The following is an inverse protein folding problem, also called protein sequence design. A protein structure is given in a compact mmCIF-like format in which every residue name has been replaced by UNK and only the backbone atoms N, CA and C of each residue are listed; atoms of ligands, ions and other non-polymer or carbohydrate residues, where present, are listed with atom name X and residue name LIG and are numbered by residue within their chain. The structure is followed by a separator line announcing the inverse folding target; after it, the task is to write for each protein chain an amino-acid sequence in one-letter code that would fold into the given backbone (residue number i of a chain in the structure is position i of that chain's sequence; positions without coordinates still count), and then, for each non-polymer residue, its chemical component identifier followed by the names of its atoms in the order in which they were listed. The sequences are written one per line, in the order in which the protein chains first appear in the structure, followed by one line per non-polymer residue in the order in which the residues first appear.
data_IF_531731087064
#
_entry.id   IF_531731087064
#
_cell.length_a   1.000
_cell.length_b   1.000
_cell.length_c   1.000
_cell.angle_alpha   90.00
_cell.angle_beta   90.00
_cell.angle_gamma   90.00
#
_symmetry.space_group_name_H-M   'P 1'
#
loop_
_entity.id
_entity.type
_entity.pdbx_description
1 polymer ?
#
# COMPACT_ATOMS: atom_id res chain seq x y z
N UNK A 1 8.64 2.47 8.09
CA UNK A 1 7.04 2.69 8.09
C UNK A 1 6.95 1.28 7.56
N UNK A 2 5.80 1.26 7.73
CA UNK A 2 4.84 0.27 6.92
C UNK A 2 3.57 0.67 6.31
N UNK A 3 2.88 0.00 5.45
CA UNK A 3 1.17 0.28 5.05
C UNK A 3 0.70 -0.80 5.51
N UNK A 4 -0.52 -0.40 5.88
CA UNK A 4 -1.10 -2.06 6.91
C UNK A 4 -2.91 -1.16 5.81
N UNK A 5 -3.61 -2.80 5.81
CA UNK A 5 -5.18 -2.69 5.35
C UNK A 5 -5.34 -3.31 6.48
N UNK A 6 -6.73 -2.77 6.92
CA UNK A 6 -7.83 -3.60 7.87
C UNK A 6 -9.13 -3.79 7.14
N UNK A 7 -9.69 -5.33 7.13
CA UNK A 7 -10.32 -5.23 6.51
C UNK A 7 -11.76 -5.31 7.37
N UNK A 8 -12.88 -4.68 6.92
CA UNK A 8 -14.59 -4.83 7.35
C UNK A 8 -15.68 -4.67 6.61
N UNK A 9 -16.50 -5.44 6.59
CA UNK A 9 -17.69 -5.58 5.66
C UNK A 9 -18.78 -6.18 6.75
N UNK A 10 -19.92 -6.44 5.47
CA UNK A 10 -21.17 -6.87 6.04
C UNK A 10 -21.05 -8.42 6.38
N UNK A 11 -19.94 -9.19 6.23
CA UNK A 11 -20.01 -11.01 6.30
C UNK A 11 -18.97 -10.84 5.55
N UNK A 12 -18.46 -12.26 5.96
CA UNK A 12 -17.39 -13.16 5.52
C UNK A 12 -17.81 -13.60 4.41
N UNK A 13 -17.01 -13.28 2.89
CA UNK A 13 -16.56 -14.05 1.85
C UNK A 13 -18.50 -13.32 1.16
N UNK A 14 -18.45 -13.05 -0.23
CA UNK A 14 -19.55 -12.32 -1.30
C UNK A 14 -20.94 -13.93 -0.73
N UNK A 15 -20.72 -14.54 -0.13
CA UNK A 15 -22.01 -15.16 0.40
C UNK A 15 -23.07 -14.91 1.51
N UNK A 16 -22.10 -14.03 2.40
CA UNK A 16 -22.87 -13.94 3.51
C UNK A 16 -22.79 -12.34 3.99
N UNK A 17 -22.71 -11.10 3.32
CA UNK A 17 -22.71 -9.94 3.79
C UNK A 17 -23.73 -9.54 2.87
N UNK A 18 -24.53 -8.23 3.25
CA UNK A 18 -25.35 -7.46 2.40
C UNK A 18 -24.70 -6.92 1.25
N UNK A 19 -25.00 -7.05 -0.06
CA UNK A 19 -24.46 -6.41 -1.11
C UNK A 19 -25.36 -4.98 -1.27
N UNK A 20 -24.49 -3.95 -2.18
CA UNK A 20 -25.06 -2.74 -2.49
C UNK A 20 -25.19 -2.35 -4.02
N UNK A 21 -26.36 -1.89 -4.60
CA UNK A 21 -26.39 -1.31 -5.94
C UNK A 21 -25.96 -0.19 -5.54
N UNK A 22 -24.65 0.53 -6.09
CA UNK A 22 -24.22 1.68 -5.88
C UNK A 22 -24.68 2.31 -7.53
N UNK A 23 -25.60 3.42 -7.79
CA UNK A 23 -25.77 4.20 -8.63
C UNK A 23 -24.75 4.99 -8.97
N UNK A 24 -24.48 5.82 -10.75
CA UNK A 24 -24.19 7.25 -10.27
C UNK A 24 -24.85 7.66 -11.36
N UNK A 25 -23.82 8.71 -11.29
CA UNK A 25 -24.27 9.98 -12.38
C UNK A 25 -23.11 10.92 -12.47
N UNK A 26 -23.01 11.44 -13.74
CA UNK A 26 -21.87 12.19 -13.91
C UNK A 26 -22.60 14.11 -13.76
N UNK A 27 -21.40 14.53 -12.71
CA UNK A 27 -22.40 16.12 -12.24
C UNK A 27 -22.07 17.24 -13.42
N UNK A 28 -22.29 18.34 -13.20
CA UNK A 28 -22.74 18.89 -14.58
C UNK A 28 -20.65 19.73 -14.24
N UNK A 29 -19.93 19.39 -13.48
CA UNK A 29 -18.29 19.44 -13.49
C UNK A 29 -17.77 18.50 -13.77
N UNK A 30 -18.46 17.74 -14.40
CA UNK A 30 -17.48 16.17 -14.94
C UNK A 30 -17.47 15.36 -14.26
N UNK A 31 -17.41 15.23 -13.02
CA UNK A 31 -17.23 14.59 -11.53
C UNK A 31 -18.46 13.38 -11.61
N UNK A 32 -17.81 12.28 -11.59
CA UNK A 32 -18.35 11.43 -10.97
C UNK A 32 -18.86 11.22 -9.81
N UNK A 33 -19.77 10.99 -9.64
CA UNK A 33 -20.78 10.75 -7.95
C UNK A 33 -21.54 9.54 -8.06
N UNK A 34 -21.54 8.60 -6.84
CA UNK A 34 -21.85 7.71 -6.11
C UNK A 34 -23.24 7.99 -5.78
N UNK A 35 -24.21 6.98 -5.25
CA UNK A 35 -25.20 6.65 -4.89
C UNK A 35 -25.21 5.52 -4.18
N UNK A 36 -24.99 5.32 -2.92
CA UNK A 36 -24.90 3.81 -2.39
C UNK A 36 -26.23 3.68 -2.03
N UNK A 37 -26.91 2.32 -2.06
CA UNK A 37 -28.26 2.48 -1.63
C UNK A 37 -28.24 2.02 0.08
N UNK A 38 -26.73 1.12 0.48
CA UNK A 38 -26.58 0.61 1.88
C UNK A 38 -25.68 1.75 2.70
N UNK A 39 -26.54 1.83 4.27
CA UNK A 39 -25.84 3.35 4.60
C UNK A 39 -24.58 2.33 5.42
N UNK A 40 -23.06 2.89 4.89
CA UNK A 40 -21.92 2.05 5.34
C UNK A 40 -21.26 2.36 6.33
N UNK A 41 -22.13 3.38 7.33
CA UNK A 41 -21.86 3.77 8.67
C UNK A 41 -22.25 3.09 9.80
N UNK A 42 -23.55 2.12 9.51
CA UNK A 42 -24.40 0.88 10.23
C UNK A 42 -23.42 0.03 11.09
N UNK A 43 -24.20 -0.46 12.38
CA UNK A 43 -23.66 -1.41 13.32
C UNK A 43 -23.18 -2.86 12.51
N UNK A 44 -23.90 -2.82 11.15
CA UNK A 44 -24.14 -4.46 10.38
C UNK A 44 -22.19 -4.45 9.79
N UNK A 45 -21.38 -3.66 10.02
CA UNK A 45 -20.31 -3.89 9.37
C UNK A 45 -19.48 -4.44 10.79
N UNK A 46 -18.68 -5.51 10.34
CA UNK A 46 -17.45 -6.23 11.16
C UNK A 46 -16.65 -6.53 10.80
N UNK A 47 -15.49 -6.50 11.77
CA UNK A 47 -13.90 -6.98 10.67
C UNK A 47 -13.80 -8.16 10.18
N UNK A 48 -13.67 -8.87 9.24
CA UNK A 48 -13.97 -10.09 8.30
C UNK A 48 -13.24 -9.70 7.11
N UNK A 49 -13.15 -10.84 6.34
CA UNK A 49 -12.57 -10.94 4.52
C UNK A 49 -13.64 -11.11 3.87
N UNK A 50 -14.19 -9.79 3.42
CA UNK A 50 -15.80 -9.53 2.95
C UNK A 50 -15.25 -10.72 1.65
N UNK A 51 -14.39 -10.79 0.90
CA UNK A 51 -14.25 -11.53 -0.28
C UNK A 51 -13.89 -12.54 -0.26
N UNK A 52 -12.91 -13.20 0.78
CA UNK A 52 -12.72 -14.14 0.57
C UNK A 52 -11.48 -14.65 0.32
N UNK A 53 -10.50 -13.53 -0.06
CA UNK A 53 -8.93 -13.61 -0.32
C UNK A 53 -8.03 -14.68 0.28
N UNK A 54 -8.19 -14.71 1.45
CA UNK A 54 -7.71 -15.81 2.48
C UNK A 54 -7.67 -17.12 1.68
N UNK A 55 -8.61 -17.63 1.22
CA UNK A 55 -8.63 -18.73 0.36
C UNK A 55 -7.74 -19.22 -0.51
N UNK A 56 -6.90 -18.58 -0.87
CA UNK A 56 -5.86 -18.78 -1.54
C UNK A 56 -4.79 -18.46 -1.23
N UNK A 57 -4.13 -18.66 0.74
CA UNK A 57 -3.18 -19.09 1.35
C UNK A 57 -3.09 -20.74 1.57
N UNK A 58 -2.29 -21.21 2.01
CA UNK A 58 -1.94 -22.39 1.85
C UNK A 58 -1.14 -22.74 3.62
N UNK A 59 -2.01 -23.04 4.86
CA UNK A 59 -3.16 -23.55 4.54
C UNK A 59 -4.41 -21.73 4.48
N UNK A 60 -5.35 -22.02 4.20
CA UNK A 60 -6.50 -21.03 3.82
C UNK A 60 -6.54 -19.81 4.91
N UNK A 61 -6.81 -18.58 4.71
CA UNK A 61 -7.30 -18.08 6.09
C UNK A 61 -8.29 -17.23 5.89
N UNK A 62 -8.94 -16.29 7.09
CA UNK A 62 -9.66 -15.41 6.81
C UNK A 62 -8.99 -14.47 7.16
N UNK A 63 -8.72 -13.20 5.45
CA UNK A 63 -7.72 -12.46 5.47
C UNK A 63 -8.46 -11.43 5.95
N UNK A 64 -8.34 -10.93 6.96
CA UNK A 64 -8.70 -9.60 8.03
C UNK A 64 -8.14 -8.38 7.84
N UNK A 65 -7.03 -8.00 7.30
CA UNK A 65 -5.65 -7.45 6.66
C UNK A 65 -4.54 -7.56 6.20
N UNK A 66 -3.86 -6.97 5.64
CA UNK A 66 -2.79 -7.21 5.17
C UNK A 66 -1.42 -5.98 5.67
N UNK A 67 -0.20 -6.45 5.75
CA UNK A 67 0.93 -5.58 6.00
C UNK A 67 1.90 -5.75 4.68
N UNK A 68 2.24 -4.61 4.08
CA UNK A 68 2.75 -4.15 3.00
C UNK A 68 4.11 -3.27 3.52
N UNK A 69 5.19 -3.84 3.88
CA UNK A 69 6.28 -2.45 4.08
C UNK A 69 7.50 -2.65 2.86
N UNK A 70 7.40 -2.36 2.49
CA UNK A 70 8.39 -2.02 0.97
C UNK A 70 9.73 -1.31 1.88
N UNK A 71 10.52 -1.04 1.64
CA UNK A 71 12.07 -0.82 2.28
C UNK A 71 12.90 -0.78 0.46
N UNK A 72 13.21 0.48 0.02
CA UNK A 72 14.00 0.93 -0.83
C UNK A 72 14.93 1.75 -0.17
N UNK A 73 16.68 1.02 -0.66
CA UNK A 73 17.87 1.58 -0.16
C UNK A 73 18.39 2.26 -1.80
N UNK A 74 18.87 3.31 -1.61
CA UNK A 74 19.09 4.03 -2.90
C UNK A 74 20.53 4.55 -2.43
N UNK A 75 22.06 4.11 -3.24
CA UNK A 75 23.45 4.59 -2.93
C UNK A 75 23.75 5.18 -4.53
N UNK A 76 24.47 6.62 -4.55
CA UNK A 76 24.52 6.98 -6.12
C UNK A 76 26.28 7.90 -5.07
N UNK A 77 27.09 7.56 -6.38
CA UNK A 77 28.42 8.23 -6.50
C UNK A 77 28.98 8.77 -7.95
N UNK A 78 29.23 10.17 -7.62
CA UNK A 78 29.37 10.75 -9.07
C UNK A 78 30.62 11.34 -8.93
N UNK A 79 31.37 11.21 -10.19
CA UNK A 79 32.96 11.55 -10.27
C UNK A 79 33.05 12.13 -10.73
N UNK A 80 32.86 13.29 -11.62
CA UNK A 80 33.24 14.92 -12.41
C UNK A 80 34.56 15.35 -12.53
N UNK A 81 35.11 15.04 -13.68
CA UNK A 81 36.72 15.44 -14.31
C UNK A 81 36.86 16.57 -15.07
N UNK A 82 37.46 17.44 -15.17
CA UNK A 82 37.17 18.56 -16.36
C UNK A 82 38.31 19.44 -16.68
N UNK A 83 38.63 19.79 -18.13
CA UNK A 83 39.83 20.81 -18.30
C UNK A 83 39.10 21.58 -18.88
N UNK A 84 39.83 22.90 -18.47
CA UNK A 84 39.08 24.30 -19.21
C UNK A 84 40.65 24.66 -19.86
N UNK A 85 40.23 25.41 -21.38
CA UNK A 85 41.44 26.29 -21.77
C UNK A 85 40.75 27.49 -22.15
N UNK A 86 41.21 28.48 -21.82
CA UNK A 86 40.71 30.13 -21.81
C UNK A 86 41.22 30.23 -22.87
N UNK A 87 40.82 31.73 -24.29
CA UNK A 87 41.66 32.31 -25.16
C UNK A 87 41.10 33.42 -25.17
N UNK A 88 42.63 34.27 -25.56
CA UNK A 88 42.67 35.85 -25.52
C UNK A 88 41.93 37.01 -26.17
N UNK A 89 41.64 35.96 -27.58
CA UNK A 89 40.73 36.28 -28.39
C UNK A 89 40.13 35.47 -29.32
N UNK A 90 39.59 35.97 -30.12
CA UNK A 90 38.44 34.77 -30.99
C UNK A 90 37.00 35.29 -30.16
N UNK A 91 35.54 34.74 -31.27
CA UNK A 91 34.20 34.55 -31.22
C UNK A 91 33.62 33.73 -29.73
N UNK A 92 34.67 33.06 -28.76
CA UNK A 92 34.43 32.37 -27.40
C UNK A 92 35.54 33.05 -26.54
N UNK A 93 35.48 32.83 -24.78
CA UNK A 93 36.49 33.05 -24.36
C UNK A 93 37.15 31.97 -23.51
N UNK A 94 36.34 30.72 -23.53
CA UNK A 94 37.15 29.53 -23.41
C UNK A 94 36.32 28.13 -23.84
N UNK A 95 36.79 27.17 -23.70
CA UNK A 95 36.57 25.99 -24.24
C UNK A 95 37.05 24.78 -22.64
N UNK A 96 35.54 24.54 -22.29
CA UNK A 96 35.89 23.10 -21.49
C UNK A 96 35.29 21.51 -22.16
N UNK A 97 36.15 20.68 -21.61
CA UNK A 97 36.02 19.08 -22.00
C UNK A 97 35.97 18.86 -20.63
N UNK A 98 34.86 17.75 -20.71
CA UNK A 98 34.92 17.02 -19.29
C UNK A 98 34.24 15.29 -19.32
N UNK A 99 34.19 14.74 -18.31
CA UNK A 99 33.69 14.06 -18.26
C UNK A 99 32.98 13.26 -16.43
N UNK A 100 31.99 12.95 -16.52
CA UNK A 100 31.40 12.95 -15.51
C UNK A 100 30.91 11.14 -15.47
N UNK A 101 30.71 10.25 -14.35
CA UNK A 101 30.87 9.23 -14.11
C UNK A 101 30.13 9.21 -13.00
N UNK A 102 28.82 8.11 -12.99
CA UNK A 102 27.80 8.60 -11.64
C UNK A 102 27.87 6.72 -11.74
N UNK A 103 27.94 6.13 -10.43
CA UNK A 103 27.36 5.18 -10.05
C UNK A 103 26.04 5.06 -8.80
N UNK A 104 25.08 4.00 -9.54
CA UNK A 104 24.17 3.73 -8.46
C UNK A 104 23.69 2.64 -8.22
N UNK A 105 23.55 2.55 -6.82
CA UNK A 105 22.88 0.90 -6.49
C UNK A 105 21.49 1.11 -5.73
N UNK A 106 20.77 0.41 -6.34
CA UNK A 106 19.65 0.61 -5.97
C UNK A 106 19.05 -1.06 -5.43
N UNK A 107 18.34 -1.14 -4.40
CA UNK A 107 17.39 -2.16 -3.64
C UNK A 107 16.16 -1.80 -3.29
N UNK A 108 15.50 -2.77 -3.96
CA UNK A 108 13.95 -2.70 -3.07
C UNK A 108 13.86 -4.29 -2.51
N UNK A 109 13.10 -3.98 -1.21
CA UNK A 109 12.76 -5.58 -0.57
C UNK A 109 11.29 -5.15 -0.29
N UNK A 110 10.76 -5.92 0.11
CA UNK A 110 9.22 -6.04 1.00
C UNK A 110 8.46 -6.71 1.67
N UNK A 111 8.57 -6.74 3.12
CA UNK A 111 8.20 -7.42 4.15
C UNK A 111 6.42 -7.50 3.52
N UNK A 112 6.02 -8.59 3.77
CA UNK A 112 4.33 -8.46 3.61
C UNK A 112 3.89 -10.10 4.22
N UNK A 113 2.99 -9.16 5.21
CA UNK A 113 2.15 -10.60 6.06
C UNK A 113 0.40 -10.15 5.97
N UNK A 114 -0.12 -11.14 5.91
CA UNK A 114 -1.67 -11.47 6.70
C UNK A 114 -1.88 -11.12 7.67
N UNK A 115 -2.78 -10.33 7.72
CA UNK A 115 -3.64 -10.44 9.24
C UNK A 115 -4.89 -11.11 9.61
N UNK A 116 -5.04 -12.10 10.49
CA UNK A 116 -6.96 -12.44 11.03
C UNK A 116 -6.77 -12.60 11.92
N UNK A 117 -8.19 -12.43 12.06
CA UNK A 117 -9.00 -12.44 13.22
C UNK A 117 -8.55 -13.44 14.27
N UNK A 118 -8.59 -13.30 15.66
CA UNK A 118 -8.32 -14.25 16.68
C UNK A 118 -9.30 -14.93 16.80
N UNK A 119 -8.98 -16.26 17.17
CA UNK A 119 -10.16 -17.55 16.96
C UNK A 119 -9.57 -18.43 18.23
N UNK A 120 -9.99 -17.81 19.86
CA UNK A 120 -9.14 -18.61 20.30
C UNK A 120 -7.80 -18.45 20.61
N UNK A 121 -7.39 -20.11 21.02
CA UNK A 121 -6.22 -20.54 20.88
C UNK A 121 -6.09 -21.03 19.17
N UNK A 122 -5.42 -19.84 18.59
CA UNK A 122 -4.51 -20.09 17.06
C UNK A 122 -4.11 -21.48 17.13
N UNK A 123 -4.65 -22.54 16.92
CA UNK A 123 -3.94 -23.69 16.23
C UNK A 123 -3.98 -23.53 15.28
N UNK A 124 -3.47 -24.12 14.29
CA UNK A 124 -3.54 -24.76 12.81
C UNK A 124 -3.98 -25.80 12.16
N UNK A 125 -5.40 -25.71 13.21
CA UNK A 125 -6.19 -27.01 13.29
C UNK A 125 -7.53 -26.52 12.75
N UNK A 126 -7.88 -25.08 12.36
CA UNK A 126 -9.11 -24.60 11.92
C UNK A 126 -8.82 -23.96 10.55
N UNK A 127 -9.91 -24.75 10.09
CA UNK A 127 -9.38 -24.33 8.62
C UNK A 127 -10.66 -23.59 7.95
N UNK A 128 -10.70 -21.82 7.41
CA UNK A 128 -9.56 -21.63 7.23
C UNK A 128 -9.02 -21.34 8.88
N UNK A 129 -8.23 -20.23 8.89
CA UNK A 129 -7.35 -19.83 10.06
C UNK A 129 -7.42 -18.49 10.11
N UNK A 130 -8.57 -18.35 11.66
CA UNK A 130 -8.54 -17.32 12.06
C UNK A 130 -10.52 -17.15 12.25
N UNK A 131 -11.08 -15.96 12.94
CA UNK A 131 -12.08 -15.86 12.68
C UNK A 131 -12.54 -15.53 11.81
N UNK A 132 -14.43 -15.65 10.99
CA UNK A 132 -14.93 -15.37 10.06
C UNK A 132 -14.99 -13.74 10.20
N UNK A 133 -15.99 -13.52 11.46
CA UNK A 133 -16.03 -12.12 11.39
C UNK A 133 -15.80 -12.15 12.95
N UNK A 134 -15.21 -10.60 13.27
CA UNK A 134 -14.89 -9.94 14.67
C UNK A 134 -15.88 -8.71 14.83
N UNK A 135 -16.92 -8.24 16.05
CA UNK A 135 -17.06 -7.01 15.98
C UNK A 135 -15.79 -5.86 16.15
N UNK A 136 -16.49 -4.69 15.45
CA UNK A 136 -15.39 -3.64 15.57
C UNK A 136 -14.84 -2.86 16.86
N UNK A 137 -13.89 -3.23 17.87
CA UNK A 137 -13.85 -2.85 19.10
C UNK A 137 -14.14 -1.11 19.46
N UNK A 138 -15.03 -1.22 20.53
CA UNK A 138 -15.86 0.77 20.81
C UNK A 138 -14.28 1.42 20.75
N UNK A 139 -13.31 0.71 21.63
CA UNK A 139 -11.88 1.46 21.85
C UNK A 139 -11.15 2.08 20.59
N UNK A 140 -11.63 1.36 19.47
CA UNK A 140 -10.61 1.36 17.71
C UNK A 140 -11.80 2.45 17.23
N UNK A 141 -13.12 2.74 17.62
CA UNK A 141 -13.93 3.58 16.28
C UNK A 141 -13.09 4.60 16.94
N UNK A 142 -13.32 5.68 16.00
CA UNK A 142 -13.08 7.34 15.43
C UNK A 142 -14.06 8.09 15.49
N UNK A 143 -14.37 8.96 15.19
CA UNK A 143 -15.08 9.95 15.29
C UNK A 143 -16.83 9.41 15.34
N UNK A 144 -16.62 8.98 16.27
CA UNK A 144 -18.47 8.33 17.31
C UNK A 144 -18.23 7.55 16.10
N UNK A 145 -17.76 6.53 15.77
CA UNK A 145 -17.56 5.32 14.45
C UNK A 145 -18.23 5.23 13.20
N UNK A 146 -18.15 6.83 12.78
CA UNK A 146 -18.61 7.27 11.68
C UNK A 146 -17.69 8.10 11.05
N UNK A 147 -17.01 8.38 9.77
CA UNK A 147 -16.77 9.32 9.08
C UNK A 147 -17.29 9.53 7.60
N UNK A 148 -16.40 10.47 6.88
CA UNK A 148 -17.13 10.53 5.42
C UNK A 148 -15.82 11.16 5.09
N UNK A 149 -14.93 10.64 4.47
CA UNK A 149 -13.84 10.81 3.77
C UNK A 149 -14.37 11.17 2.32
N UNK A 150 -15.03 10.25 1.69
CA UNK A 150 -15.43 10.25 0.43
C UNK A 150 -16.71 10.86 0.24
N UNK A 151 -16.88 11.85 1.07
CA UNK A 151 -18.80 12.90 0.92
C UNK A 151 -18.72 13.46 -0.75
N UNK A 152 -17.29 14.20 -0.81
CA UNK A 152 -17.17 14.70 -2.54
C UNK A 152 -17.45 13.79 -3.90
N UNK A 153 -17.75 12.37 -3.41
CA UNK A 153 -18.26 11.63 -4.21
C UNK A 153 -19.19 10.92 -4.22
N UNK A 154 -20.06 11.30 -3.34
CA UNK A 154 -21.08 10.77 -3.06
C UNK A 154 -21.11 9.22 -2.20
N UNK A 155 -20.53 8.53 -1.84
CA UNK A 155 -20.49 7.68 -0.57
C UNK A 155 -21.18 7.80 0.27
N UNK A 156 -20.44 9.31 0.81
CA UNK A 156 -21.43 9.30 2.09
C UNK A 156 -20.35 8.19 3.55
N UNK A 157 -21.21 8.75 4.44
CA UNK A 157 -20.48 8.45 5.85
C UNK A 157 -20.44 6.75 6.01
N UNK A 158 -18.91 6.37 6.19
CA UNK A 158 -18.83 4.91 6.69
C UNK A 158 -18.07 4.99 7.90
N UNK A 159 -18.51 3.40 8.62
CA UNK A 159 -17.55 2.91 10.17
C UNK A 159 -16.28 3.49 9.77
N UNK A 160 -16.04 4.23 11.08
CA UNK A 160 -14.18 4.83 10.91
C UNK A 160 -13.78 3.94 12.00
N UNK A 161 -12.71 3.68 11.99
CA UNK A 161 -11.94 2.86 13.28
C UNK A 161 -9.94 2.55 12.68
N UNK A 162 -9.41 2.88 13.65
CA UNK A 162 -8.06 2.66 13.91
C UNK A 162 -7.43 2.00 14.00
N UNK A 163 -6.93 1.14 12.57
CA UNK A 163 -6.94 0.17 12.39
C UNK A 163 -5.33 -0.61 13.11
N UNK A 164 -4.53 0.42 13.84
CA UNK A 164 -3.18 0.52 14.55
C UNK A 164 -3.69 0.09 15.71
N UNK A 165 -4.97 0.37 16.64
CA UNK A 165 -5.08 0.35 17.56
C UNK A 165 -5.26 -1.21 17.85
N UNK A 166 -6.08 -1.87 16.72
CA UNK A 166 -6.53 -3.45 16.28
C UNK A 166 -5.50 -4.17 16.05
N UNK A 167 -4.24 -3.77 15.40
CA UNK A 167 -2.80 -4.89 15.43
C UNK A 167 -2.03 -4.92 16.98
N UNK A 168 -2.14 -3.20 17.33
CA UNK A 168 -1.40 -3.02 18.89
C UNK A 168 -1.61 -3.45 20.28
N UNK A 169 -3.27 -3.89 19.93
CA UNK A 169 -4.06 -4.79 21.13
C UNK A 169 -4.35 -6.11 20.82
N UNK A 170 -3.82 -6.51 19.99
CA UNK A 170 -4.34 -8.20 19.91
C UNK A 170 -5.83 -8.69 19.31
N UNK A 171 -5.80 -7.86 18.52
CA UNK A 171 -7.42 -8.10 17.61
C UNK A 171 -6.54 -8.35 15.87
N UNK A 172 -5.49 -8.21 16.06
CA UNK A 172 -4.67 -9.05 14.75
C UNK A 172 -3.84 -10.50 15.32
N UNK A 173 -3.96 -11.56 14.74
CA UNK A 173 -2.71 -12.49 14.72
C UNK A 173 -2.07 -12.43 13.07
N UNK A 174 -0.49 -12.18 13.10
CA UNK A 174 0.37 -11.70 12.20
C UNK A 174 0.22 -13.38 11.60
N UNK A 175 -0.13 -13.75 10.14
CA UNK A 175 0.53 -14.92 9.84
C UNK A 175 1.32 -14.76 8.04
N UNK A 176 2.83 -15.15 8.28
CA UNK A 176 3.35 -15.18 7.35
C UNK A 176 2.98 -15.10 5.44
N UNK A 177 3.01 -14.52 4.80
CA UNK A 177 3.01 -14.08 3.36
C UNK A 177 3.81 -15.58 2.40
N UNK A 178 4.57 -16.49 3.22
CA UNK A 178 5.77 -17.26 2.68
C UNK A 178 5.01 -18.51 2.31
N UNK A 179 3.90 -19.12 2.79
CA UNK A 179 3.12 -20.30 2.28
C UNK A 179 2.01 -19.76 1.68
N UNK A 180 1.76 -18.60 0.67
CA UNK A 180 0.61 -18.12 -0.06
C UNK A 180 1.19 -18.16 -1.49
N UNK A 181 -0.53 -17.77 -2.45
CA UNK A 181 0.22 -17.41 -3.78
C UNK A 181 1.44 -16.67 -4.20
N UNK A 182 1.58 -16.03 -3.01
CA UNK A 182 3.12 -14.83 -3.55
C UNK A 182 4.31 -15.36 -2.82
N UNK A 183 4.26 -16.46 -3.55
CA UNK A 183 5.35 -17.18 -3.18
C UNK A 183 6.89 -16.64 -3.39
N UNK A 184 6.81 -15.48 -3.97
CA UNK A 184 8.34 -14.79 -3.62
C UNK A 184 8.11 -13.18 -3.82
N UNK A 185 8.35 -12.01 -2.81
CA UNK A 185 8.43 -11.14 -2.69
C UNK A 185 8.80 -10.54 -4.06
N UNK A 186 8.35 -9.28 -4.51
CA UNK A 186 8.97 -8.56 -6.07
C UNK A 186 10.44 -7.65 -5.67
N UNK A 187 10.66 -8.38 -5.11
CA UNK A 187 12.19 -8.16 -4.62
C UNK A 187 13.56 -7.65 -5.91
N UNK A 188 14.00 -7.04 -6.07
CA UNK A 188 14.29 -6.31 -7.00
C UNK A 188 15.75 -5.60 -6.81
N UNK A 189 16.96 -5.24 -7.51
CA UNK A 189 17.87 -4.56 -7.65
C UNK A 189 18.33 -4.19 -8.72
N UNK A 190 18.86 -2.59 -8.87
CA UNK A 190 19.37 -1.94 -9.77
C UNK A 190 20.79 -1.43 -9.68
N UNK A 191 21.55 -1.96 -10.54
CA UNK A 191 23.09 -1.05 -10.93
C UNK A 191 23.39 -0.61 -11.72
N UNK A 192 23.54 0.60 -12.18
CA UNK A 192 23.74 1.44 -12.95
C UNK A 192 25.23 2.47 -13.01
N UNK A 193 25.80 2.76 -14.13
CA UNK A 193 27.04 3.26 -14.24
C UNK A 193 26.67 3.70 -15.15
N UNK A 194 26.18 5.17 -15.19
CA UNK A 194 26.83 5.97 -16.47
C UNK A 194 27.83 6.76 -16.74
N UNK A 195 28.35 7.27 -17.83
CA UNK A 195 29.07 7.67 -18.32
C UNK A 195 29.14 8.80 -19.56
N UNK A 196 29.29 10.04 -19.14
CA UNK A 196 28.75 11.25 -20.15
C UNK A 196 29.96 12.26 -20.36
N UNK A 197 30.55 12.40 -21.42
CA UNK A 197 31.51 13.36 -21.86
C UNK A 197 30.50 14.27 -22.21
N UNK A 198 31.40 15.56 -21.94
CA UNK A 198 30.64 16.40 -22.32
C UNK A 198 31.67 17.86 -22.84
N UNK A 199 31.35 18.61 -23.90
CA UNK A 199 32.29 20.05 -24.56
C UNK A 199 31.17 20.87 -24.39
N UNK A 200 31.83 21.79 -24.05
CA UNK A 200 31.20 23.46 -23.73
C UNK A 200 32.11 24.62 -24.41
N UNK A 201 31.44 25.54 -25.25
CA UNK A 201 31.91 26.37 -25.69
C UNK A 201 31.71 27.58 -24.66
N UNK A 202 32.09 28.46 -24.01
CA UNK A 202 31.70 29.83 -23.41
C UNK A 202 32.06 30.89 -23.90
N UNK A 203 31.20 31.59 -23.93
CA UNK A 203 30.99 33.35 -25.18
C UNK A 203 32.08 34.26 -24.30
#
# INVERSE_FOLDING_TARGET
SFLMESYSGTGYTTANGATDTIGFNELSNGLLYLNPTLNYASNQFVLTDPQGWGAGAHPSIVQAGFINAPRTTDYIADLRAGLKRDFESGPFSSVQFGIDRKTRNKTYFIGQDFLTLPNGSQTFATTPIGAQTAPIPTAALVNGGSCDPLAFMGVGPQVCYNSMYLLNNGYYTVFPTSLSSIASPPNWKVHEVDTTPYVQFNL
#
